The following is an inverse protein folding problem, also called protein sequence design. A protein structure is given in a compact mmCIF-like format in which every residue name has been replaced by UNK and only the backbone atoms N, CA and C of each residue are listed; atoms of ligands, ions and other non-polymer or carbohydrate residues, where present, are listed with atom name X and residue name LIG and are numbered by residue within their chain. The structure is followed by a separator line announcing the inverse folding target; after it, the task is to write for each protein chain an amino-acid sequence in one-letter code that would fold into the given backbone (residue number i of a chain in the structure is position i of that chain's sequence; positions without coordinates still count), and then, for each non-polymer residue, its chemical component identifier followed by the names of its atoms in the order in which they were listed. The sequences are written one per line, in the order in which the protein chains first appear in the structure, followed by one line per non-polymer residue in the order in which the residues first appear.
data_IF_345496268009
#
_entry.id   IF_345496268009
#
_cell.length_a   1.000
_cell.length_b   1.000
_cell.length_c   1.000
_cell.angle_alpha   90.00
_cell.angle_beta   90.00
_cell.angle_gamma   90.00
#
_symmetry.space_group_name_H-M   'P 1'
#
loop_
_entity.id
_entity.type
_entity.pdbx_description
1 polymer ?
#
# COMPACT_ATOMS: atom_id res chain seq x y z
N UNK A 1 -7.62 -2.22 9.26
CA UNK A 1 -7.49 -1.58 7.92
C UNK A 1 -8.95 -1.30 7.55
N UNK A 2 -8.81 0.44 7.12
CA UNK A 2 -10.32 1.15 6.90
C UNK A 2 -9.92 1.62 5.15
N UNK A 3 -10.13 0.51 4.31
CA UNK A 3 -10.19 0.58 2.95
C UNK A 3 -11.71 0.41 2.64
N UNK A 4 -12.61 0.70 2.82
CA UNK A 4 -14.26 0.50 2.30
C UNK A 4 -14.23 -0.80 1.37
N UNK A 5 -13.28 -0.56 0.44
CA UNK A 5 -13.44 -1.49 -1.16
C UNK A 5 -12.91 -3.01 -0.69
N UNK A 6 -11.66 -3.02 0.14
CA UNK A 6 -11.37 -4.54 0.74
C UNK A 6 -12.56 -5.55 1.32
N UNK A 7 -13.16 -4.64 1.90
CA UNK A 7 -14.84 -5.42 2.25
C UNK A 7 -15.90 -5.65 1.35
N UNK A 8 -15.75 -5.00 0.15
CA UNK A 8 -16.81 -5.23 -0.88
C UNK A 8 -16.20 -6.04 -1.78
N UNK A 9 -14.98 -5.91 -2.21
CA UNK A 9 -14.09 -7.38 -3.39
C UNK A 9 -14.43 -8.37 -2.34
N UNK A 10 -14.32 -8.65 -1.37
CA UNK A 10 -14.45 -9.62 -0.31
C UNK A 10 -13.69 -10.50 -0.04
N UNK A 11 -12.61 -10.90 -1.08
CA UNK A 11 -11.91 -12.03 -0.60
C UNK A 11 -10.78 -11.58 -0.29
N UNK A 12 -10.33 -10.41 0.15
CA UNK A 12 -8.85 -10.20 0.42
C UNK A 12 -8.20 -10.70 1.38
N UNK A 13 -9.30 -10.74 2.41
CA UNK A 13 -8.56 -11.39 4.04
C UNK A 13 -8.81 -12.88 3.80
N UNK A 14 -9.19 -13.66 3.68
CA UNK A 14 -9.14 -14.97 3.18
C UNK A 14 -7.94 -15.49 2.24
N UNK A 15 -7.82 -14.59 1.01
CA UNK A 15 -6.80 -15.00 0.51
C UNK A 15 -5.37 -14.69 1.28
N UNK A 16 -4.99 -13.38 1.39
CA UNK A 16 -3.86 -12.83 1.93
C UNK A 16 -3.53 -14.03 3.52
N UNK A 17 -4.59 -14.54 4.18
CA UNK A 17 -4.89 -15.36 5.33
C UNK A 17 -4.11 -16.54 4.78
N UNK A 18 -4.66 -17.03 3.93
CA UNK A 18 -3.98 -18.22 3.53
C UNK A 18 -2.78 -18.69 3.09
N UNK A 19 -2.44 -17.20 1.85
CA UNK A 19 -1.20 -17.24 1.57
C UNK A 19 -0.33 -16.85 2.80
N UNK A 20 -0.53 -16.10 3.80
CA UNK A 20 0.25 -16.25 5.12
C UNK A 20 0.51 -17.38 5.99
N UNK A 21 -0.43 -18.08 5.88
CA UNK A 21 -0.87 -19.53 6.54
C UNK A 21 0.25 -20.78 6.17
N UNK A 22 0.19 -20.56 4.57
CA UNK A 22 0.94 -21.84 3.80
C UNK A 22 2.83 -21.41 3.17
N UNK A 23 2.83 -20.03 2.91
CA UNK A 23 4.10 -19.36 2.78
C UNK A 23 4.88 -19.64 3.75
N UNK A 24 6.25 -20.34 2.88
CA UNK A 24 7.63 -20.63 4.14
C UNK A 24 8.50 -19.38 4.26
N UNK A 25 8.67 -18.39 2.85
CA UNK A 25 9.47 -17.35 3.15
C UNK A 25 9.25 -16.07 3.65
N UNK A 26 10.23 -15.12 3.64
CA UNK A 26 9.73 -13.71 4.10
C UNK A 26 8.53 -13.33 3.51
N UNK A 27 7.83 -12.42 4.52
CA UNK A 27 6.96 -12.04 4.39
C UNK A 27 6.62 -10.50 5.02
N UNK A 28 5.74 -9.50 4.41
CA UNK A 28 5.70 -8.25 5.66
C UNK A 28 4.19 -8.16 5.16
N UNK A 29 3.74 -7.36 6.06
CA UNK A 29 2.24 -6.89 5.90
C UNK A 29 2.23 -4.89 6.14
N UNK A 30 1.65 -4.34 5.58
CA UNK A 30 1.85 -2.86 5.43
C UNK A 30 0.77 -2.67 4.80
N UNK A 31 0.21 -1.54 5.12
CA UNK A 31 -1.08 -0.54 5.19
C UNK A 31 -0.91 0.81 4.88
N UNK A 32 -1.22 1.37 4.14
CA UNK A 32 -1.07 2.64 3.51
C UNK A 32 -2.54 3.60 4.41
N UNK A 33 -2.59 3.30 5.52
CA UNK A 33 -3.92 4.17 6.21
C UNK A 33 -4.21 5.50 5.85
N UNK A 34 -5.43 5.26 5.12
CA UNK A 34 -6.60 6.52 4.40
C UNK A 34 -6.61 6.52 3.11
N UNK A 35 -5.59 5.14 2.52
CA UNK A 35 -5.60 4.68 1.26
C UNK A 35 -6.77 4.48 0.64
N UNK A 36 -7.21 4.75 -0.45
CA UNK A 36 -8.10 4.26 -1.49
C UNK A 36 -7.56 3.32 -2.38
N UNK A 37 -8.11 2.39 -3.23
CA UNK A 37 -7.38 1.04 -3.77
C UNK A 37 -6.59 1.73 -5.11
N UNK A 38 -6.84 2.70 -5.52
CA UNK A 38 -5.77 3.77 -6.87
C UNK A 38 -4.98 4.48 -6.06
N UNK A 39 -4.82 4.40 -4.95
CA UNK A 39 -3.62 5.12 -4.30
C UNK A 39 -2.23 4.94 -4.90
N UNK A 40 -2.25 3.43 -5.23
CA UNK A 40 -1.32 2.78 -5.40
C UNK A 40 -0.97 2.89 -6.83
N UNK A 41 -1.11 3.56 -7.82
CA UNK A 41 -1.42 3.98 -9.39
C UNK A 41 -1.19 5.50 -10.01
N UNK A 42 -0.92 5.93 -10.72
CA UNK A 42 -0.95 7.26 -11.35
C UNK A 42 -2.11 7.96 -11.38
N UNK A 43 -3.39 7.10 -11.13
CA UNK A 43 -4.74 7.67 -10.78
C UNK A 43 -4.81 8.74 -10.11
N UNK A 44 -4.85 9.45 -9.12
CA UNK A 44 -4.99 10.41 -8.11
C UNK A 44 -4.15 11.73 -9.00
N UNK A 45 -3.11 11.26 -9.34
CA UNK A 45 -2.14 12.19 -11.00
C UNK A 45 -3.05 12.72 -11.61
N UNK A 46 -3.80 11.79 -12.59
CA UNK A 46 -4.25 11.81 -13.36
C UNK A 46 -6.19 12.34 -13.14
N UNK A 47 -6.77 12.09 -11.91
CA UNK A 47 -7.63 12.93 -11.80
C UNK A 47 -7.88 14.56 -11.87
N UNK A 48 -8.43 15.23 -13.29
CA UNK A 48 -8.49 16.55 -12.66
C UNK A 48 -8.95 16.98 -11.18
N UNK A 49 -8.73 18.43 -10.60
CA UNK A 49 -9.18 19.47 -9.66
C UNK A 49 -10.80 19.06 -9.74
N UNK A 50 -11.22 19.40 -10.61
CA UNK A 50 -12.81 19.55 -10.64
C UNK A 50 -13.87 18.22 -10.42
N UNK A 51 -12.84 16.79 -10.60
CA UNK A 51 -13.62 15.70 -10.63
C UNK A 51 -13.11 14.97 -9.37
N UNK A 52 -11.94 15.82 -8.59
CA UNK A 52 -12.08 15.04 -7.15
C UNK A 52 -12.97 14.71 -6.01
N UNK A 53 -14.02 15.32 -6.14
CA UNK A 53 -15.17 14.92 -5.50
C UNK A 53 -15.83 13.49 -5.50
N UNK A 54 -15.78 13.68 -7.41
CA UNK A 54 -16.41 12.21 -7.70
C UNK A 54 -15.62 11.13 -7.46
N UNK A 55 -14.77 11.39 -7.66
CA UNK A 55 -13.25 10.25 -7.37
C UNK A 55 -12.76 9.78 -5.88
N UNK A 56 -13.64 10.18 -5.38
CA UNK A 56 -13.73 9.91 -3.45
C UNK A 56 -13.35 8.71 -3.11
N UNK A 57 -14.11 7.71 -3.76
CA UNK A 57 -14.37 6.18 -3.45
C UNK A 57 -13.33 5.66 -3.85
N UNK A 58 -12.61 6.30 -5.06
CA UNK A 58 -11.11 5.67 -5.59
C UNK A 58 -10.20 6.15 -5.38
N UNK A 59 -9.96 7.22 -4.80
CA UNK A 59 -9.03 7.88 -4.21
C UNK A 59 -9.10 8.62 -3.08
N UNK A 60 -8.25 8.37 -2.24
CA UNK A 60 -7.97 8.80 -1.21
C UNK A 60 -7.43 10.12 -0.56
N UNK A 61 -7.92 10.41 0.83
CA UNK A 61 -7.40 11.96 1.20
C UNK A 61 -6.06 11.88 0.75
N UNK A 62 -4.89 11.26 0.81
CA UNK A 62 -3.63 10.95 0.66
C UNK A 62 -3.44 12.01 -0.73
N UNK A 63 -2.51 13.38 -0.35
CA UNK A 63 -2.00 13.61 -1.21
C UNK A 63 -1.31 13.08 -2.68
N UNK A 64 -1.29 13.00 -3.70
CA UNK A 64 -1.26 12.05 -5.00
C UNK A 64 0.34 12.42 -5.12
N UNK A 65 1.34 12.70 -5.04
CA UNK A 65 2.60 12.98 -4.91
C UNK A 65 3.04 12.17 -3.92
N UNK A 66 2.67 12.57 -2.75
CA UNK A 66 3.06 11.81 -1.25
C UNK A 66 3.11 9.78 -1.52
N UNK A 67 1.27 9.97 -1.93
CA UNK A 67 0.95 8.80 -2.69
C UNK A 67 1.74 7.71 -3.16
N UNK A 68 2.34 8.66 -4.60
CA UNK A 68 3.45 8.50 -5.29
C UNK A 68 5.10 7.86 -4.59
N UNK A 69 5.07 8.36 -3.35
CA UNK A 69 6.56 8.46 -2.99
C UNK A 69 6.38 7.55 -2.28
N UNK A 70 5.49 6.95 -1.40
CA UNK A 70 5.40 5.93 -0.74
C UNK A 70 5.34 4.77 -1.02
N UNK A 71 4.76 4.27 -2.32
CA UNK A 71 4.45 3.42 -3.42
C UNK A 71 5.76 3.05 -3.95
N UNK A 72 6.68 4.43 -4.36
CA UNK A 72 8.06 4.25 -5.10
C UNK A 72 8.64 3.19 -3.88
N UNK A 73 9.21 4.43 -2.82
CA UNK A 73 10.18 3.84 -1.64
C UNK A 73 10.03 2.34 -1.47
N UNK A 74 8.50 1.90 -0.95
CA UNK A 74 8.40 0.46 -0.14
C UNK A 74 8.49 -0.29 -1.46
N UNK A 75 7.89 -0.34 -3.07
CA UNK A 75 8.33 -1.13 -3.63
C UNK A 75 9.71 -1.29 -3.84
N UNK A 76 10.42 -0.21 -4.21
CA UNK A 76 12.07 -0.38 -4.21
C UNK A 76 12.67 -1.01 -3.22
N UNK A 77 12.27 -0.49 -2.07
CA UNK A 77 12.91 -1.22 -1.03
C UNK A 77 13.15 -3.07 -0.77
N UNK A 78 11.58 -3.42 -1.46
CA UNK A 78 11.59 -4.81 -1.79
C UNK A 78 12.24 -5.56 -2.85
N UNK A 79 12.28 -4.89 -3.87
CA UNK A 79 13.85 -4.80 -4.75
C UNK A 79 15.06 -5.06 -4.52
N UNK A 80 15.46 -3.72 -3.67
CA UNK A 80 16.49 -3.49 -3.09
C UNK A 80 17.40 -4.97 -1.90
N UNK A 81 16.29 -5.02 -1.48
CA UNK A 81 16.35 -6.25 -0.01
C UNK A 81 16.78 -7.81 -1.08
N UNK A 82 15.86 -7.94 -2.39
CA UNK A 82 16.09 -9.44 -2.70
C UNK A 82 16.54 -9.24 -3.69
N UNK A 83 16.79 -8.58 -4.68
CA UNK A 83 17.56 -8.26 -6.12
C UNK A 83 18.75 -7.75 -5.82
N UNK A 84 18.91 -6.73 -4.80
CA UNK A 84 20.28 -6.11 -4.62
C UNK A 84 20.95 -6.66 -3.54
N UNK A 85 20.72 -7.67 -2.37
CA UNK A 85 21.34 -7.63 -1.19
C UNK A 85 21.34 -6.66 -0.35
N UNK A 86 20.22 -5.84 -0.54
CA UNK A 86 20.23 -4.61 0.53
C UNK A 86 19.56 -5.20 2.12
N UNK A 87 20.35 -5.13 2.97
CA UNK A 87 19.85 -5.14 4.39
C UNK A 87 19.50 -3.81 4.95
N UNK A 88 18.44 -3.66 5.87
CA UNK A 88 17.89 -2.43 6.53
C UNK A 88 17.07 -1.39 6.01
N UNK A 89 16.88 -2.02 4.96
CA UNK A 89 15.39 -1.38 3.92
C UNK A 89 14.52 -0.96 4.45
N UNK A 90 13.43 -0.34 4.41
CA UNK A 90 12.08 0.22 5.02
C UNK A 90 11.11 -0.84 5.25
N UNK A 91 11.38 -1.79 4.41
CA UNK A 91 10.42 -3.51 4.82
C UNK A 91 10.84 -3.67 5.94
N UNK A 92 12.16 -3.84 6.43
CA UNK A 92 12.94 -4.76 7.51
C UNK A 92 12.57 -4.07 8.58
N UNK A 93 12.07 -2.82 8.90
CA UNK A 93 12.36 -2.01 10.07
C UNK A 93 11.04 -1.32 10.61
N UNK A 94 10.58 -0.94 11.49
CA UNK A 94 9.05 -0.13 11.71
C UNK A 94 9.05 0.92 11.20
N UNK A 95 7.85 0.82 10.51
CA UNK A 95 7.47 2.55 9.41
C UNK A 95 8.10 3.68 10.20
N UNK A 96 8.84 4.66 9.33
CA UNK A 96 8.56 5.91 10.20
C UNK A 96 7.46 6.82 9.35
N UNK A 97 7.17 6.45 8.37
CA UNK A 97 6.36 7.16 7.17
C UNK A 97 4.90 6.72 8.20
N UNK A 98 3.62 8.14 8.89
CA UNK A 98 2.67 8.42 9.29
C UNK A 98 1.37 7.46 8.62
N UNK A 99 1.69 7.31 7.21
CA UNK A 99 0.60 6.28 6.42
C UNK A 99 0.93 5.11 6.90
N UNK A 100 2.15 4.76 6.57
CA UNK A 100 2.60 3.52 6.88
C UNK A 100 2.18 2.27 7.84
N UNK A 101 1.44 1.89 8.24
CA UNK A 101 1.10 0.91 9.13
C UNK A 101 1.79 -0.90 9.57
N UNK A 102 2.10 -1.10 10.28
CA UNK A 102 2.27 -2.67 10.08
C UNK A 102 1.67 -3.20 10.41
N UNK A 103 1.06 -4.06 9.80
CA UNK A 103 -0.48 -5.17 10.45
C UNK A 103 -0.01 -6.40 10.29
N UNK A 104 -0.24 -7.06 11.41
CA UNK A 104 -0.17 -8.31 12.01
C UNK A 104 -1.02 -9.71 11.30
#
# INVERSE_FOLDING_TARGET
MTSQQIEEVGDANPSLNAFRQHGTGWKRQLTMRDSAHYDFTDFPSLVPTIARPAAGRYVGPIAADRATTLVREYVAAMFDKFLRNRTDTPIDRQPTDPEIVSTR
#
